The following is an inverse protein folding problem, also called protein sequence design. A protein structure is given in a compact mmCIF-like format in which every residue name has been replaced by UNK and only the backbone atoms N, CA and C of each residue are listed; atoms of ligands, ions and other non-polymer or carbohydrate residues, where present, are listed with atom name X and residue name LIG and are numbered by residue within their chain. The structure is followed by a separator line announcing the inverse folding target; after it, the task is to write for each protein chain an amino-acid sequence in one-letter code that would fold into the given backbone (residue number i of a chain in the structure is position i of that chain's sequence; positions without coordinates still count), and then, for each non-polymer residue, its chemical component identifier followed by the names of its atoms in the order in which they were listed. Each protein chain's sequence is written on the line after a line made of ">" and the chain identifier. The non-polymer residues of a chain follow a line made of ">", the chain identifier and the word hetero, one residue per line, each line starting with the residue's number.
data_IF_259904203118
#
_entry.id   IF_259904203118
#
_cell.length_a   1.000
_cell.length_b   1.000
_cell.length_c   1.000
_cell.angle_alpha   90.00
_cell.angle_beta   90.00
_cell.angle_gamma   90.00
#
_symmetry.space_group_name_H-M   'P 1'
#
loop_
_entity.id
_entity.type
_entity.pdbx_description
1 polymer ?
#
# COMPACT_ATOMS: atom_id res chain seq x y z
N UNK A 1 -19.21 9.46 -31.26
CA UNK A 1 -18.42 9.18 -29.67
C UNK A 1 -18.94 8.33 -28.77
N UNK A 2 -18.46 7.16 -28.30
CA UNK A 2 -18.77 6.21 -27.62
C UNK A 2 -18.92 6.56 -26.26
N UNK A 3 -20.01 6.40 -25.57
CA UNK A 3 -19.94 7.07 -24.16
C UNK A 3 -19.43 6.01 -23.20
N UNK A 4 -18.40 5.62 -22.98
CA UNK A 4 -17.28 4.95 -21.99
C UNK A 4 -18.33 5.30 -20.74
N UNK A 5 -18.58 4.49 -19.70
CA UNK A 5 -18.84 4.59 -18.25
C UNK A 5 -17.82 4.49 -17.82
N UNK A 6 -17.00 4.82 -16.83
CA UNK A 6 -15.63 4.57 -15.96
C UNK A 6 -16.37 4.91 -14.63
N UNK A 7 -15.61 3.45 -13.84
CA UNK A 7 -15.91 3.66 -12.45
C UNK A 7 -14.42 3.94 -11.86
N UNK A 8 -13.97 4.67 -10.89
CA UNK A 8 -13.14 5.27 -10.16
C UNK A 8 -13.40 4.74 -9.01
N UNK A 9 -12.85 3.32 -8.21
CA UNK A 9 -13.08 2.85 -7.43
C UNK A 9 -12.07 3.59 -6.24
N UNK A 10 -10.92 3.78 -6.64
CA UNK A 10 -9.76 4.58 -5.92
C UNK A 10 -10.28 6.25 -5.21
N UNK A 11 -11.23 6.62 -5.59
CA UNK A 11 -11.78 8.35 -4.94
C UNK A 11 -12.65 7.19 -3.91
N UNK A 12 -13.20 6.33 -3.60
CA UNK A 12 -13.69 6.14 -2.56
C UNK A 12 -12.97 5.47 -1.77
N UNK A 13 -12.95 6.68 -1.11
CA UNK A 13 -12.23 6.55 0.97
C UNK A 13 -13.44 5.76 1.06
N UNK A 14 -13.95 4.68 1.25
CA UNK A 14 -14.90 3.83 2.32
C UNK A 14 -14.21 4.64 3.69
N UNK A 15 -15.79 4.87 4.02
CA UNK A 15 -15.69 4.95 5.54
C UNK A 15 -16.47 3.45 6.04
N UNK A 16 -16.66 3.30 7.09
CA UNK A 16 -17.54 2.24 7.43
C UNK A 16 -17.34 3.16 8.79
N UNK A 17 -18.73 3.59 8.63
CA UNK A 17 -19.20 4.91 9.85
C UNK A 17 -20.33 3.30 10.26
N UNK A 18 -20.54 3.10 11.44
CA UNK A 18 -21.51 2.71 12.11
C UNK A 18 -22.90 2.69 12.10
N UNK A 19 -23.84 1.81 11.54
CA UNK A 19 -25.21 2.27 11.48
C UNK A 19 -25.86 1.26 10.81
N UNK A 20 -26.70 0.88 11.52
CA UNK A 20 -28.05 -0.46 11.30
C UNK A 20 -29.14 -0.50 9.71
N UNK A 21 -28.98 -1.54 9.44
CA UNK A 21 -29.67 -1.53 8.14
C UNK A 21 -30.66 -2.66 7.93
N UNK A 22 -32.13 -2.51 7.94
CA UNK A 22 -32.55 -4.19 8.37
C UNK A 22 -32.53 -4.56 6.94
N UNK A 23 -32.17 -6.48 6.75
CA UNK A 23 -32.41 -7.28 5.99
C UNK A 23 -33.93 -8.22 5.97
N UNK A 24 -34.70 -7.81 4.79
CA UNK A 24 -35.59 -8.63 5.38
C UNK A 24 -35.29 -10.08 4.96
N UNK A 25 -35.33 -11.11 5.64
CA UNK A 25 -34.79 -12.61 6.28
C UNK A 25 -33.88 -12.69 6.70
N UNK A 26 -33.73 -12.70 8.11
CA UNK A 26 -32.52 -13.61 8.31
C UNK A 26 -31.28 -13.94 8.36
N UNK A 27 -30.25 -12.68 9.06
CA UNK A 27 -29.14 -12.79 9.20
C UNK A 27 -28.49 -11.17 9.38
N UNK A 28 -28.33 -10.52 9.82
CA UNK A 28 -27.97 -9.17 9.72
C UNK A 28 -26.24 -9.52 10.37
N UNK A 29 -25.96 -8.93 8.56
CA UNK A 29 -24.24 -8.78 8.98
C UNK A 29 -24.18 -7.28 8.65
N UNK A 30 -23.39 -6.35 9.65
CA UNK A 30 -23.73 -5.08 10.31
C UNK A 30 -22.00 -4.52 8.67
N UNK A 31 -22.26 -4.30 8.14
CA UNK A 31 -22.28 -3.02 7.54
C UNK A 31 -22.22 -1.84 6.70
N UNK A 32 -22.08 -0.80 7.39
CA UNK A 32 -22.68 1.03 7.01
C UNK A 32 -21.70 1.22 6.14
N UNK A 33 -21.28 0.94 4.90
CA UNK A 33 -20.91 2.05 4.13
C UNK A 33 -21.18 3.93 4.28
N UNK A 34 -20.53 4.63 4.04
CA UNK A 34 -21.38 5.57 3.98
C UNK A 34 -21.82 6.39 2.98
N UNK A 35 -22.84 6.77 2.61
CA UNK A 35 -23.73 7.02 1.47
C UNK A 35 -22.74 8.13 0.80
N UNK A 36 -22.21 8.58 1.39
CA UNK A 36 -21.34 9.93 -0.02
C UNK A 36 -20.37 8.88 -1.20
N UNK A 37 -19.73 8.02 -1.00
CA UNK A 37 -19.20 7.20 -1.91
C UNK A 37 -19.48 6.18 -3.26
N UNK A 38 -20.60 5.76 -2.35
CA UNK A 38 -21.67 4.60 -2.98
C UNK A 38 -22.50 5.12 -4.00
N UNK A 39 -22.74 7.00 -4.01
CA UNK A 39 -23.86 7.52 -5.18
C UNK A 39 -22.37 7.95 -6.06
N UNK A 40 -21.10 8.41 -5.93
CA UNK A 40 -20.17 8.52 -6.78
C UNK A 40 -19.85 7.49 -8.00
N UNK A 41 -19.64 5.81 -7.21
CA UNK A 41 -19.62 4.90 -8.09
C UNK A 41 -20.95 4.08 -8.81
N UNK A 42 -22.33 5.08 -8.43
CA UNK A 42 -23.24 4.19 -9.35
C UNK A 42 -23.68 5.90 -10.12
N UNK A 43 -23.57 6.62 -9.78
CA UNK A 43 -23.96 8.29 -10.02
C UNK A 43 -24.39 7.70 -11.93
N UNK A 44 -23.35 7.45 -12.72
CA UNK A 44 -22.86 7.15 -13.77
C UNK A 44 -23.62 6.03 -14.43
N UNK A 45 -24.50 4.86 -13.46
CA UNK A 45 -25.17 4.15 -13.98
C UNK A 45 -26.88 4.76 -14.28
N UNK A 46 -27.12 4.99 -15.48
CA UNK A 46 -28.79 5.12 -15.52
C UNK A 46 -29.29 4.13 -15.07
N UNK A 47 -29.18 3.08 -15.05
CA UNK A 47 -30.25 1.65 -14.81
C UNK A 47 -29.98 1.58 -13.52
N UNK A 48 -31.59 1.68 -12.46
CA UNK A 48 -31.63 1.28 -11.43
C UNK A 48 -31.50 -0.37 -10.94
N UNK A 49 -31.45 -1.06 -11.97
CA UNK A 49 -30.81 -2.79 -12.04
C UNK A 49 -29.38 -2.46 -11.58
N UNK A 50 -28.86 -1.59 -12.74
CA UNK A 50 -27.14 -1.93 -12.47
C UNK A 50 -26.65 -1.12 -11.64
N UNK A 51 -27.50 -0.26 -10.54
CA UNK A 51 -27.14 0.23 -10.01
C UNK A 51 -27.40 -0.29 -8.41
N UNK A 52 -28.20 -1.47 -8.47
CA UNK A 52 -28.40 -2.70 -7.04
C UNK A 52 -27.53 -3.63 -7.68
N UNK A 53 -27.28 -3.88 -8.45
CA UNK A 53 -26.35 -5.58 -8.90
C UNK A 53 -25.10 -4.61 -8.50
N UNK A 54 -24.52 -3.37 -8.98
CA UNK A 54 -22.98 -2.86 -8.09
C UNK A 54 -23.17 -2.95 -6.81
N UNK A 55 -24.04 -2.16 -6.12
CA UNK A 55 -23.97 -2.53 -4.94
C UNK A 55 -24.18 -3.52 -4.05
N UNK A 56 -25.30 -4.53 -4.59
CA UNK A 56 -25.04 -5.73 -3.85
C UNK A 56 -23.68 -6.53 -3.96
N UNK A 57 -22.88 -6.17 -4.85
CA UNK A 57 -21.49 -6.74 -4.98
C UNK A 57 -20.26 -5.85 -4.58
N UNK A 58 -20.57 -4.81 -4.39
CA UNK A 58 -19.70 -4.07 -3.20
C UNK A 58 -19.87 -4.49 -1.93
N UNK A 59 -21.35 -4.68 -1.84
CA UNK A 59 -21.53 -5.22 -0.55
C UNK A 59 -20.58 -6.64 0.40
N UNK A 60 -20.95 -7.38 -0.81
CA UNK A 60 -20.62 -8.75 -0.82
C UNK A 60 -19.12 -8.72 -0.59
N UNK A 61 -17.86 -8.01 -1.37
CA UNK A 61 -16.80 -7.60 -1.26
C UNK A 61 -16.27 -6.75 -0.23
N UNK A 62 -17.22 -5.95 0.67
CA UNK A 62 -16.78 -5.08 1.94
C UNK A 62 -15.57 -5.09 2.37
N UNK A 63 -14.82 -6.29 2.78
CA UNK A 63 -13.65 -6.66 3.66
C UNK A 63 -12.35 -6.56 2.48
N UNK A 64 -12.84 -6.50 1.04
CA UNK A 64 -11.74 -5.98 0.30
C UNK A 64 -10.95 -4.73 0.78
N UNK A 65 -12.09 -3.93 1.40
CA UNK A 65 -11.61 -2.32 1.17
C UNK A 65 -11.51 -1.89 2.80
N UNK A 66 -10.10 -1.51 2.96
CA UNK A 66 -9.07 -1.35 4.24
C UNK A 66 -9.84 0.00 4.13
N UNK A 67 -9.85 0.63 5.01
CA UNK A 67 -10.14 2.18 5.87
C UNK A 67 -8.55 2.53 6.35
N UNK A 68 -8.31 1.19 7.08
CA UNK A 68 -7.06 1.62 8.22
C UNK A 68 -5.82 2.02 7.27
N UNK A 69 -4.91 3.29 8.16
CA UNK A 69 -3.44 3.81 7.51
C UNK A 69 -2.26 2.34 7.07
N UNK A 70 -2.20 0.97 8.38
CA UNK A 70 -1.26 0.24 7.84
C UNK A 70 -1.80 -1.47 8.21
N UNK A 71 -2.60 -1.41 6.88
CA UNK A 71 -3.24 -3.47 6.44
C UNK A 71 -1.54 -3.91 6.12
N UNK A 72 -1.87 -4.95 6.56
CA UNK A 72 -0.43 -5.85 6.56
C UNK A 72 -0.91 -6.85 5.74
N UNK A 73 -1.49 -7.65 4.47
CA UNK A 73 -1.93 -8.32 4.25
C UNK A 73 -0.81 -9.97 4.61
N UNK A 74 -1.56 -11.30 4.61
CA UNK A 74 -1.08 -12.32 5.11
C UNK A 74 0.04 -12.38 3.64
N UNK A 75 0.29 -11.92 2.92
CA UNK A 75 1.26 -12.64 1.53
C UNK A 75 2.58 -12.28 2.09
N UNK A 76 3.17 -13.31 1.53
CA UNK A 76 4.45 -13.17 1.85
C UNK A 76 5.24 -13.04 0.27
N UNK A 77 5.80 -12.10 0.02
CA UNK A 77 7.09 -12.47 -1.47
C UNK A 77 8.47 -12.94 -1.12
N UNK A 78 8.58 -14.08 -1.51
CA UNK A 78 9.88 -14.60 -1.42
C UNK A 78 11.03 -14.13 -2.69
N UNK A 79 12.15 -14.53 -1.52
CA UNK A 79 13.33 -13.94 -2.46
C UNK A 79 13.20 -12.22 -3.81
N UNK A 80 13.24 -11.54 -2.67
CA UNK A 80 13.02 -10.25 -2.85
C UNK A 80 13.62 -9.46 -3.41
N UNK A 81 14.87 -9.75 -2.41
CA UNK A 81 16.22 -8.95 -3.05
C UNK A 81 17.37 -10.29 -3.32
N UNK A 82 17.29 -10.32 -4.36
CA UNK A 82 18.10 -10.99 -4.86
C UNK A 82 19.99 -10.46 -5.09
N UNK A 83 20.99 -11.12 -4.69
CA UNK A 83 22.17 -10.38 -4.60
C UNK A 83 22.81 -11.01 -4.74
N UNK A 84 24.37 -10.49 -5.27
CA UNK A 84 25.37 -10.73 -5.58
C UNK A 84 26.42 -11.26 -4.15
N UNK A 85 26.93 -12.18 -4.44
CA UNK A 85 28.26 -12.11 -3.16
C UNK A 85 28.62 -10.93 -2.59
N UNK A 86 28.79 -10.67 -1.66
CA UNK A 86 29.06 -9.32 -0.73
C UNK A 86 28.95 -9.16 0.39
N UNK A 87 29.69 -7.88 0.97
CA UNK A 87 29.87 -7.97 2.25
C UNK A 87 28.92 -6.77 2.31
N UNK A 88 28.33 -6.90 3.86
CA UNK A 88 27.03 -5.66 4.02
C UNK A 88 27.82 -4.31 3.64
N UNK A 89 27.10 -3.47 3.15
CA UNK A 89 27.69 -2.22 2.66
C UNK A 89 27.88 -1.22 3.85
N UNK A 90 28.87 -0.80 3.99
CA UNK A 90 28.79 0.59 5.17
C UNK A 90 27.97 1.46 5.06
N UNK A 91 27.35 1.82 6.02
CA UNK A 91 26.83 3.02 6.29
C UNK A 91 27.28 4.35 7.20
N UNK A 92 27.17 5.21 6.45
CA UNK A 92 26.77 6.48 7.59
C UNK A 92 25.89 7.51 8.34
N UNK A 93 25.20 7.34 9.24
CA UNK A 93 24.16 7.91 9.81
C UNK A 93 23.58 9.48 9.18
N UNK A 94 22.49 9.89 8.71
CA UNK A 94 22.93 11.44 8.53
C UNK A 94 22.15 12.15 9.91
N UNK A 95 22.79 13.22 9.43
CA UNK A 95 22.44 14.42 11.21
C UNK A 95 21.25 14.90 10.55
N UNK A 96 20.14 14.76 11.25
CA UNK A 96 18.70 15.44 11.10
C UNK A 96 17.98 15.48 12.34
N UNK A 97 19.33 16.78 12.78
CA UNK A 97 18.58 18.08 13.81
C UNK A 97 17.31 18.46 13.90
N UNK A 98 16.85 18.66 12.89
CA UNK A 98 15.22 19.47 12.61
C UNK A 98 13.83 18.90 13.22
N UNK A 99 13.87 17.35 13.30
CA UNK A 99 12.58 16.70 12.95
C UNK A 99 12.53 15.39 13.81
N UNK A 100 13.44 15.57 14.78
CA UNK A 100 13.62 14.36 15.92
C UNK A 100 12.43 13.73 16.05
N UNK A 101 11.35 15.01 16.95
CA UNK A 101 9.96 14.66 17.38
C UNK A 101 8.93 14.11 16.83
N UNK A 102 8.75 14.19 15.42
CA UNK A 102 7.83 13.21 14.09
C UNK A 102 9.06 12.35 13.94
N UNK A 103 10.24 11.92 14.08
CA UNK A 103 10.89 10.71 13.32
C UNK A 103 10.89 9.88 14.43
N UNK A 104 10.74 9.73 16.02
CA UNK A 104 10.17 9.21 16.93
C UNK A 104 8.42 8.79 16.47
N UNK A 105 7.80 9.90 16.71
CA UNK A 105 6.10 9.22 16.19
C UNK A 105 6.40 8.40 15.06
N UNK A 106 6.93 8.48 13.89
CA UNK A 106 6.65 7.76 12.67
C UNK A 106 7.20 6.14 12.82
N UNK A 107 8.40 6.06 13.97
CA UNK A 107 8.18 5.30 13.87
C UNK A 107 8.24 4.05 15.29
N UNK A 108 7.48 4.98 16.07
CA UNK A 108 6.28 4.25 16.98
C UNK A 108 5.50 3.61 16.33
N UNK A 109 4.69 4.78 15.57
CA UNK A 109 3.34 4.29 14.82
C UNK A 109 3.94 2.78 13.68
N UNK A 110 5.17 3.22 13.12
CA UNK A 110 6.03 1.88 12.43
C UNK A 110 5.51 0.51 12.99
N UNK A 111 6.25 0.76 14.66
CA UNK A 111 6.54 -0.56 15.55
C UNK A 111 5.33 -1.08 15.86
N UNK A 112 4.18 -0.19 16.60
CA UNK A 112 2.83 -0.90 16.58
C UNK A 112 2.27 -1.23 15.38
N UNK A 113 2.28 -0.79 14.46
CA UNK A 113 1.50 -1.69 12.86
C UNK A 113 2.28 -2.93 12.77
N UNK A 114 3.70 -2.92 13.20
CA UNK A 114 4.24 -4.27 12.90
C UNK A 114 4.97 -4.09 11.28
N UNK A 115 5.17 -3.00 10.97
CA UNK A 115 5.73 -2.89 9.63
C UNK A 115 7.42 -2.83 9.94
N UNK A 116 8.15 -2.31 11.05
CA UNK A 116 9.07 -2.33 11.55
C UNK A 116 9.39 -3.16 12.63
N UNK A 117 10.71 -3.49 13.08
CA UNK A 117 11.07 -4.27 13.89
C UNK A 117 12.57 -3.91 14.78
N UNK A 118 13.25 -4.07 15.65
CA UNK A 118 14.29 -3.71 15.65
C UNK A 118 15.38 -4.60 15.00
N UNK A 119 16.34 -4.07 14.96
CA UNK A 119 17.40 -4.93 13.97
C UNK A 119 18.55 -4.83 14.37
N UNK A 120 19.50 -6.09 14.88
CA UNK A 120 20.94 -6.19 14.86
C UNK A 120 21.86 -6.79 13.88
N UNK A 121 20.88 -6.14 12.43
CA UNK A 121 21.51 -6.70 11.33
C UNK A 121 23.03 -5.96 10.92
N UNK A 122 24.00 -6.59 10.05
CA UNK A 122 25.58 -5.87 9.82
C UNK A 122 25.09 -5.46 8.72
N UNK A 123 23.57 -5.22 8.05
CA UNK A 123 23.56 -3.89 7.37
C UNK A 123 22.78 -3.16 7.62
N UNK A 124 23.03 -1.86 7.12
CA UNK A 124 21.96 -0.22 7.38
C UNK A 124 21.83 -0.01 6.49
N UNK A 125 21.14 1.43 6.38
CA UNK A 125 21.07 1.93 5.41
C UNK A 125 20.68 3.31 6.22
N UNK A 126 21.14 4.75 5.90
CA UNK A 126 20.69 5.96 6.30
C UNK A 126 19.62 6.19 6.24
N UNK A 127 18.55 6.58 7.44
CA UNK A 127 17.44 7.03 7.11
C UNK A 127 17.48 8.18 7.90
N UNK A 128 15.81 9.01 6.77
CA UNK A 128 15.70 10.60 7.85
C UNK A 128 14.03 10.05 6.92
N UNK A 129 13.30 11.64 7.93
CA UNK A 129 11.87 12.14 7.83
C UNK A 129 12.22 13.35 6.89
N UNK A 130 11.19 13.27 6.12
CA UNK A 130 10.71 14.22 4.62
C UNK A 130 9.56 14.53 5.16
N UNK A 131 9.56 16.05 5.90
CA UNK A 131 7.94 16.42 6.33
C UNK A 131 7.17 16.64 4.76
N UNK A 132 5.93 16.34 5.03
CA UNK A 132 4.73 16.34 3.90
C UNK A 132 4.50 17.96 4.51
N UNK A 133 4.11 18.76 3.41
CA UNK A 133 2.98 20.27 3.18
C UNK A 133 1.48 19.15 3.71
N UNK A 134 1.09 20.36 3.94
CA UNK A 134 -0.48 20.40 4.57
C UNK A 134 -0.96 19.41 5.59
N UNK A 135 -0.42 19.24 6.89
CA UNK A 135 -0.82 18.37 8.04
C UNK A 135 -0.78 16.63 7.74
N UNK A 136 -0.21 16.49 6.77
CA UNK A 136 0.17 15.29 6.22
C UNK A 136 1.57 14.06 6.71
N UNK A 137 1.58 13.29 7.41
CA UNK A 137 2.39 12.46 8.29
C UNK A 137 3.74 12.45 7.18
N UNK A 138 4.85 13.03 8.00
CA UNK A 138 5.96 12.81 7.20
C UNK A 138 6.28 11.47 6.77
N UNK A 139 6.88 11.57 5.30
CA UNK A 139 7.40 10.17 4.98
C UNK A 139 9.05 9.78 5.50
N UNK A 140 9.18 8.54 5.98
CA UNK A 140 10.67 8.04 6.13
C UNK A 140 11.36 7.55 4.88
N UNK A 141 12.22 8.09 4.50
CA UNK A 141 13.20 7.71 3.43
C UNK A 141 14.62 7.39 3.53
N UNK A 142 14.43 6.18 3.53
CA UNK A 142 15.78 5.20 4.09
C UNK A 142 16.64 5.12 2.13
N UNK A 143 18.05 5.30 2.82
CA UNK A 143 18.67 5.60 1.25
C UNK A 143 19.09 3.89 0.97
N UNK A 144 18.68 3.13 0.31
CA UNK A 144 19.21 2.05 -0.09
C UNK A 144 20.50 2.39 -1.58
N UNK A 145 20.73 3.44 -1.63
CA UNK A 145 21.49 3.22 -2.95
C UNK A 145 22.92 2.15 -2.97
N UNK A 146 23.23 1.83 -2.24
CA UNK A 146 24.32 0.66 -1.69
C UNK A 146 24.26 -1.02 -1.77
N UNK A 147 22.99 -0.98 -0.91
CA UNK A 147 22.21 -2.42 -1.69
C UNK A 147 21.75 -1.94 -2.70
N UNK A 148 21.21 -1.08 -3.58
CA UNK A 148 20.81 -1.42 -4.87
C UNK A 148 21.57 -2.01 -5.62
N UNK A 149 23.07 -1.10 -5.72
CA UNK A 149 23.87 -1.76 -6.46
C UNK A 149 24.31 -3.09 -6.52
N UNK A 150 24.21 -4.00 -5.71
CA UNK A 150 24.22 -4.97 -5.27
C UNK A 150 23.16 -6.71 -5.36
N UNK A 151 22.14 -6.10 -5.42
CA UNK A 151 21.66 -6.48 -5.96
C UNK A 151 20.93 -6.55 -7.56
N UNK A 152 20.86 -7.93 -8.17
CA UNK A 152 20.54 -8.49 -9.27
C UNK A 152 19.04 -8.02 -9.97
N UNK A 153 19.89 -6.87 -11.14
CA UNK A 153 18.10 -6.42 -12.02
C UNK A 153 17.34 -7.38 -12.05
N UNK A 154 15.97 -7.23 -11.51
CA UNK A 154 14.97 -8.19 -11.90
C UNK A 154 14.52 -7.60 -13.58
N UNK A 155 15.13 -8.62 -14.29
CA UNK A 155 15.01 -8.16 -16.46
C UNK A 155 13.15 -8.37 -16.20
N UNK A 156 12.76 -8.92 -16.17
CA UNK A 156 10.81 -9.55 -16.29
C UNK A 156 10.59 -8.60 -16.95
N UNK A 157 9.86 -8.83 -18.51
CA UNK A 157 9.28 -7.82 -18.88
C UNK A 157 8.17 -7.27 -18.63
N UNK A 158 8.27 -6.60 -18.51
CA UNK A 158 6.49 -5.13 -18.01
C UNK A 158 6.24 -5.47 -19.84
N UNK A 159 5.08 -5.14 -19.76
CA UNK A 159 4.03 -5.55 -20.71
C UNK A 159 4.36 -4.09 -21.21
N UNK A 160 4.33 -3.62 -22.37
CA UNK A 160 3.77 -2.63 -22.77
C UNK A 160 2.29 -1.54 -22.81
N UNK A 161 2.66 -0.68 -22.35
CA UNK A 161 1.11 0.31 -22.48
C UNK A 161 0.07 0.01 -23.33
N UNK A 162 0.93 -0.37 -24.39
CA UNK A 162 0.12 -0.37 -26.13
C UNK A 162 -0.50 -1.51 -25.89
N UNK A 163 0.40 -2.65 -25.65
CA UNK A 163 -0.40 -3.90 -25.53
C UNK A 163 -1.24 -3.90 -24.85
N UNK A 164 -1.48 -3.72 -23.56
CA UNK A 164 -2.58 -3.57 -22.47
C UNK A 164 -3.76 -3.07 -22.78
N UNK A 165 -3.34 -1.94 -23.72
CA UNK A 165 -4.60 -0.88 -24.04
C UNK A 165 -5.47 -1.72 -25.25
N UNK A 166 -4.55 -2.62 -25.87
CA UNK A 166 -5.01 -3.47 -27.18
C UNK A 166 -5.69 -4.88 -26.96
N UNK A 167 -5.56 -5.30 -25.70
CA UNK A 167 -5.76 -6.55 -25.02
C UNK A 167 -7.21 -6.39 -24.53
N UNK A 168 -7.67 -4.86 -23.73
CA UNK A 168 -8.76 -4.40 -23.52
C UNK A 168 -9.52 -3.98 -24.68
N UNK A 169 -9.30 -4.16 -26.03
CA UNK A 169 -10.10 -4.27 -27.23
C UNK A 169 -11.14 -3.26 -26.93
N UNK A 170 -11.82 -2.96 -28.14
CA UNK A 170 -13.15 -2.15 -28.56
C UNK A 170 -14.28 -3.04 -27.99
N UNK A 171 -15.26 -2.76 -27.20
CA UNK A 171 -16.40 -3.29 -27.13
C UNK A 171 -17.03 -3.67 -25.62
N UNK A 172 -16.05 -3.33 -24.76
CA UNK A 172 -16.74 -3.11 -23.58
C UNK A 172 -17.29 -1.79 -23.01
N UNK A 173 -18.64 -1.91 -22.51
CA UNK A 173 -19.45 -1.03 -22.39
C UNK A 173 -18.89 0.21 -20.72
N UNK A 174 -18.25 -0.70 -19.96
CA UNK A 174 -17.92 -0.70 -18.83
C UNK A 174 -16.22 -0.82 -17.90
N UNK A 175 -15.74 0.58 -17.33
CA UNK A 175 -14.13 0.12 -16.84
C UNK A 175 -14.13 0.48 -15.13
N UNK A 176 -13.60 -0.51 -14.45
CA UNK A 176 -13.23 -0.51 -13.25
C UNK A 176 -11.99 -0.10 -12.71
N UNK A 177 -11.62 0.44 -12.24
CA UNK A 177 -9.94 0.61 -11.55
C UNK A 177 -9.96 0.36 -10.21
N UNK A 178 -9.21 -0.89 -10.14
CA UNK A 178 -8.84 -0.99 -8.44
C UNK A 178 -7.33 -0.23 -8.00
N UNK A 179 -7.36 0.37 -7.11
CA UNK A 179 -5.87 0.10 -6.74
C UNK A 179 -4.99 -0.02 -5.23
N UNK A 180 -4.60 -1.05 -5.06
CA UNK A 180 -3.88 -0.95 -3.85
C UNK A 180 -4.08 -0.13 -2.97
N UNK A 181 -3.95 -0.20 -1.61
CA UNK A 181 -3.71 0.83 -0.64
C UNK A 181 -2.27 0.42 -0.22
N UNK A 182 -1.70 1.58 0.68
CA UNK A 182 -0.38 1.25 0.24
C UNK A 182 0.65 0.38 0.21
N UNK A 183 0.29 0.24 -1.57
CA UNK A 183 1.09 -0.23 -1.86
C UNK A 183 2.69 -1.19 -1.93
N UNK A 184 3.12 -0.72 -1.31
CA UNK A 184 4.51 -1.54 -0.86
C UNK A 184 4.82 -2.25 0.57
N UNK A 185 3.67 -2.01 2.00
CA UNK A 185 3.98 -2.60 3.09
C UNK A 185 2.74 -3.73 3.05
N UNK A 186 1.86 -3.56 2.40
CA UNK A 186 1.42 -4.66 1.92
C UNK A 186 1.74 -6.03 2.18
N UNK A 187 2.93 -6.41 1.18
CA UNK A 187 3.53 -7.65 0.92
C UNK A 187 4.40 -7.87 2.50
N UNK A 188 4.50 -9.29 2.89
CA UNK A 188 5.72 -9.40 4.34
C UNK A 188 6.83 -10.04 3.58
N UNK A 189 8.02 -9.39 3.97
CA UNK A 189 9.00 -10.26 3.93
C UNK A 189 9.44 -11.97 4.71
N UNK A 190 10.22 -12.60 3.92
CA UNK A 190 10.69 -13.38 4.28
C UNK A 190 11.65 -13.06 5.55
N UNK A 191 11.72 -13.61 6.54
CA UNK A 191 12.92 -13.57 7.61
C UNK A 191 14.67 -13.24 6.93
N UNK A 192 14.78 -14.04 6.14
CA UNK A 192 16.30 -14.05 5.23
C UNK A 192 16.26 -13.09 4.64
N UNK A 193 15.58 -11.91 3.97
CA UNK A 193 15.31 -10.86 3.32
C UNK A 193 15.41 -9.41 4.49
N UNK A 194 14.55 -9.71 5.49
CA UNK A 194 14.56 -8.67 6.26
C UNK A 194 16.08 -7.91 6.52
N UNK A 195 16.80 -8.64 7.04
CA UNK A 195 18.05 -7.77 7.05
C UNK A 195 19.00 -7.04 6.50
N UNK A 196 18.56 -7.41 5.05
CA UNK A 196 18.87 -6.39 3.95
C UNK A 196 17.97 -4.88 3.97
N UNK A 197 16.94 -5.00 4.56
CA UNK A 197 16.18 -3.84 4.58
C UNK A 197 16.48 -2.96 5.56
N UNK A 198 17.61 -3.42 6.70
CA UNK A 198 17.49 -2.52 8.06
C UNK A 198 18.29 -1.01 7.65
N UNK A 199 18.03 -0.48 8.21
CA UNK A 199 17.89 1.36 8.69
C UNK A 199 18.04 1.45 9.77
N UNK A 200 18.98 3.08 9.86
CA UNK A 200 19.11 3.45 10.79
C UNK A 200 18.86 4.75 10.80
N UNK A 201 18.43 5.25 11.43
CA UNK A 201 17.73 6.71 12.38
C UNK A 201 18.15 7.03 13.46
N UNK A 202 18.32 8.04 14.26
CA UNK A 202 18.36 8.78 15.05
C UNK A 202 19.08 7.81 16.06
N UNK A 203 20.30 7.30 15.72
CA UNK A 203 20.89 6.07 16.38
C UNK A 203 20.35 5.11 16.55
N UNK A 204 19.10 4.73 16.20
CA UNK A 204 18.15 3.18 16.45
C UNK A 204 18.71 2.23 15.06
N UNK A 205 18.40 1.40 15.40
CA UNK A 205 18.57 0.70 14.14
C UNK A 205 17.50 -0.50 14.38
N UNK A 206 16.70 -0.68 12.61
CA UNK A 206 15.48 -0.90 12.53
C UNK A 206 15.40 -1.55 11.40
N UNK A 207 14.81 -2.59 11.23
CA UNK A 207 14.18 -3.64 9.72
C UNK A 207 12.85 -3.36 9.25
N UNK A 208 12.85 -3.65 8.19
CA UNK A 208 11.63 -4.40 7.66
C UNK A 208 10.61 -5.45 7.68
N UNK A 209 9.86 -5.92 7.73
CA UNK A 209 9.09 -6.92 8.35
C UNK A 209 8.17 -7.26 7.27
N UNK A 210 8.04 -5.69 6.13
CA UNK A 210 7.38 -5.86 5.17
C UNK A 210 8.24 -5.38 4.24
N UNK A 211 7.64 -4.92 2.77
CA UNK A 211 8.41 -4.41 1.81
C UNK A 211 8.38 -3.30 1.78
N UNK A 212 9.68 -2.47 2.05
CA UNK A 212 10.05 -1.20 1.92
C UNK A 212 9.63 -0.56 0.63
N UNK A 213 9.36 0.80 0.40
CA UNK A 213 9.08 1.65 -0.58
C UNK A 213 10.39 1.70 -1.09
N UNK A 214 10.82 1.34 -2.55
CA UNK A 214 12.13 0.51 -2.97
C UNK A 214 13.48 1.11 -2.25
N UNK A 215 13.83 -0.18 -1.95
CA UNK A 215 15.30 -0.41 -1.69
C UNK A 215 16.34 -0.39 -3.06
#
# INVERSE_FOLDING_TARGET
>A
MSNFRYIDITAASFVLADGVIPLQNNGSVELSMQFETRDLLANHLLNHQEKFRLSTLLAQFSQLFDNSRHNISNIVIENVFNTVPHTPPSFRLYRNPHHREETQRLIEEFLEAGIIQESNSPYGAPAFIVPQKDSRPGRLVVNYRALNKIIVPDASPLPHTEDLLQELGEGYKYFSRLVLKSDYHQFRLPPADRPKTAFAVSQCHYEFRVLSMRP
#
